data_IF_202650609412
#
_entry.id   IF_202650609412
#
_cell.length_a   1.000
_cell.length_b   1.000
_cell.length_c   1.000
_cell.angle_alpha   90.00
_cell.angle_beta   90.00
_cell.angle_gamma   90.00
#
_symmetry.space_group_name_H-M   'P 1'
#
loop_
_entity.id
_entity.type
_entity.pdbx_description
1 polymer ?
#
# COMPACT_ATOMS: atom_id res chain seq x y z
N UNK A 1 -28.21 -10.16 -14.33
CA UNK A 1 -26.80 -9.58 -13.66
C UNK A 1 -26.84 -7.91 -14.38
N UNK A 2 -27.39 -6.65 -13.74
CA UNK A 2 -26.76 -5.84 -14.09
C UNK A 2 -25.21 -5.45 -14.55
N UNK A 3 -24.57 -4.73 -15.72
CA UNK A 3 -23.68 -4.73 -15.82
C UNK A 3 -22.74 -3.70 -14.81
N UNK A 4 -23.71 -3.04 -13.97
CA UNK A 4 -22.99 -2.18 -13.13
C UNK A 4 -22.44 -2.90 -11.72
N UNK A 5 -23.64 -4.19 -11.67
CA UNK A 5 -23.02 -4.97 -10.40
C UNK A 5 -21.64 -5.57 -10.56
N UNK A 6 -21.73 -6.17 -11.89
CA UNK A 6 -20.47 -6.67 -12.17
C UNK A 6 -19.04 -5.79 -12.62
N UNK A 7 -19.28 -4.29 -12.98
CA UNK A 7 -18.13 -3.25 -12.46
C UNK A 7 -17.69 -3.26 -10.94
N UNK A 8 -18.94 -3.36 -10.19
CA UNK A 8 -18.49 -2.93 -8.92
C UNK A 8 -17.89 -4.36 -8.59
N UNK A 9 -18.38 -4.97 -8.44
CA UNK A 9 -18.02 -6.86 -8.15
C UNK A 9 -15.97 -7.04 -8.48
N UNK A 10 -15.99 -6.46 -9.89
CA UNK A 10 -14.10 -6.46 -10.38
C UNK A 10 -13.75 -5.03 -9.37
N UNK A 11 -14.63 -3.58 -9.03
CA UNK A 11 -13.35 -2.93 -8.41
C UNK A 11 -13.21 -3.19 -7.28
N UNK A 12 -14.04 -4.01 -6.50
CA UNK A 12 -13.82 -4.81 -5.29
C UNK A 12 -12.66 -5.90 -4.83
N UNK A 13 -12.99 -6.55 -5.88
CA UNK A 13 -11.63 -7.73 -6.40
C UNK A 13 -9.90 -6.91 -6.31
N UNK A 14 -10.21 -6.32 -7.74
CA UNK A 14 -9.18 -4.98 -7.54
C UNK A 14 -8.80 -4.30 -6.68
N UNK A 15 -9.54 -3.75 -5.53
CA UNK A 15 -8.62 -2.86 -4.69
C UNK A 15 -8.36 -3.88 -3.10
N UNK A 16 -8.90 -5.43 -3.06
CA UNK A 16 -8.62 -6.46 -2.37
C UNK A 16 -7.18 -7.17 -3.03
N UNK A 17 -6.79 -7.04 -4.06
CA UNK A 17 -5.69 -7.48 -4.57
C UNK A 17 -4.56 -6.60 -4.39
N UNK A 18 -4.72 -5.33 -4.72
CA UNK A 18 -4.12 -4.23 -4.32
C UNK A 18 -3.75 -3.76 -2.92
N UNK A 19 -4.40 -4.42 -1.97
CA UNK A 19 -4.18 -4.14 -0.20
C UNK A 19 -3.45 -5.57 -0.19
N UNK A 20 -3.56 -6.82 -0.62
CA UNK A 20 -2.99 -7.92 -0.60
C UNK A 20 -1.21 -7.80 -0.99
N UNK A 21 -1.00 -6.85 -2.40
CA UNK A 21 -0.12 -6.40 -2.94
C UNK A 21 0.57 -5.98 -1.89
N UNK A 22 0.12 -4.72 -1.39
CA UNK A 22 0.76 -3.95 -0.80
C UNK A 22 1.39 -4.36 0.82
N UNK A 23 0.78 -5.05 1.05
CA UNK A 23 0.89 -6.09 2.67
C UNK A 23 2.15 -6.84 2.51
N UNK A 24 2.05 -7.74 0.94
CA UNK A 24 3.48 -8.62 0.56
C UNK A 24 5.14 -7.82 0.51
N UNK A 25 4.61 -7.00 -0.29
CA UNK A 25 5.59 -5.75 -0.34
C UNK A 25 5.94 -5.16 1.09
N UNK A 26 5.23 -5.01 2.11
CA UNK A 26 5.30 -4.26 3.46
C UNK A 26 6.59 -5.64 3.80
N UNK A 27 5.93 -7.01 3.72
CA UNK A 27 6.54 -7.68 4.72
C UNK A 27 7.82 -8.05 3.92
N UNK A 28 7.70 -8.83 2.38
CA UNK A 28 8.94 -9.29 1.98
C UNK A 28 8.98 -8.63 0.23
N UNK A 29 9.95 -7.76 -0.06
CA UNK A 29 9.75 -6.49 -0.89
C UNK A 29 10.24 -8.03 -2.16
N UNK A 30 11.35 -9.10 -1.63
CA UNK A 30 11.53 -10.02 -2.99
C UNK A 30 10.31 -10.98 -3.22
N UNK A 31 9.75 -11.51 -2.38
CA UNK A 31 8.70 -12.07 -2.35
C UNK A 31 7.60 -11.32 -3.36
N UNK A 32 7.22 -10.12 -2.99
CA UNK A 32 6.06 -9.55 -3.95
C UNK A 32 6.43 -9.42 -4.96
N UNK A 33 7.73 -9.09 -5.23
CA UNK A 33 8.47 -9.08 -7.00
C UNK A 33 7.90 -10.37 -7.61
N UNK A 34 8.39 -11.37 -7.01
CA UNK A 34 7.80 -12.78 -7.39
C UNK A 34 6.16 -13.52 -7.49
N UNK A 35 5.99 -13.06 -6.76
CA UNK A 35 4.67 -12.87 -6.54
C UNK A 35 3.64 -12.35 -7.07
N UNK A 36 3.61 -11.59 -7.61
CA UNK A 36 3.15 -9.98 -8.31
C UNK A 36 3.25 -10.26 -9.57
N UNK A 37 4.27 -10.83 -10.35
CA UNK A 37 5.04 -10.91 -11.66
C UNK A 37 5.33 -9.51 -11.87
N UNK A 38 5.70 -8.46 -10.98
CA UNK A 38 5.58 -7.34 -11.75
C UNK A 38 7.06 -6.44 -11.45
N UNK A 39 7.74 -5.65 -12.30
CA UNK A 39 9.17 -5.33 -12.12
C UNK A 39 9.74 -4.05 -10.60
N UNK A 40 10.52 -4.42 -10.41
CA UNK A 40 10.64 -3.59 -8.78
C UNK A 40 10.33 -2.17 -9.22
N UNK A 41 9.72 -1.15 -10.02
CA UNK A 41 9.18 0.20 -9.90
C UNK A 41 7.84 -0.46 -9.42
N UNK A 42 7.08 -1.21 -10.43
CA UNK A 42 5.56 -1.52 -10.15
C UNK A 42 5.51 -1.97 -8.66
N UNK A 43 6.17 -2.82 -8.01
CA UNK A 43 6.42 -3.03 -6.94
C UNK A 43 6.03 -1.65 -5.61
N UNK A 44 7.40 -0.94 -6.02
CA UNK A 44 7.88 0.23 -5.33
C UNK A 44 6.41 1.24 -5.61
N UNK A 45 5.76 1.63 -6.88
CA UNK A 45 4.62 2.05 -7.10
C UNK A 45 3.10 1.28 -5.97
N UNK A 46 3.23 -0.11 -6.08
CA UNK A 46 2.35 -0.50 -5.16
C UNK A 46 2.28 -0.35 -3.47
N UNK A 47 3.38 -0.40 -3.34
CA UNK A 47 4.23 -0.45 -1.75
C UNK A 47 4.03 1.49 -1.28
N UNK A 48 3.76 2.04 -2.31
CA UNK A 48 3.45 3.56 -1.57
C UNK A 48 2.02 3.40 -0.80
N UNK A 49 1.84 4.39 0.20
CA UNK A 49 0.57 4.36 1.16
C UNK A 49 -0.18 5.41 0.19
N UNK A 50 -1.35 4.28 -0.05
CA UNK A 50 -2.94 5.30 -0.87
C UNK A 50 -3.02 6.62 0.26
N UNK A 51 -3.83 7.77 -0.53
CA UNK A 51 -4.04 8.95 -0.13
C UNK A 51 -5.05 8.72 1.08
N UNK A 52 -5.70 7.91 1.50
CA UNK A 52 -6.27 7.36 2.57
C UNK A 52 -5.84 6.79 3.18
N UNK A 53 -4.47 5.43 3.34
CA UNK A 53 -3.95 5.57 4.57
C UNK A 53 -2.67 6.35 4.99
N UNK A 54 -2.30 7.31 4.34
CA UNK A 54 -1.69 8.14 4.40
C UNK A 54 -2.66 9.18 5.54
N UNK A 55 -3.64 9.57 5.51
CA UNK A 55 -4.51 10.26 5.95
C UNK A 55 -4.57 9.80 7.38
N UNK A 56 -4.65 8.17 7.58
CA UNK A 56 -4.73 7.18 8.57
C UNK A 56 -3.83 7.13 9.23
N UNK A 57 -2.23 7.05 8.57
CA UNK A 57 -1.41 7.25 9.65
C UNK A 57 -1.10 9.17 9.58
N UNK A 58 -1.52 9.85 8.96
CA UNK A 58 -1.00 11.31 9.86
C UNK A 58 -2.63 11.29 10.76
N UNK A 59 -2.89 10.93 10.91
CA UNK A 59 -3.83 10.29 12.19
C UNK A 59 -3.79 9.89 12.95
N UNK A 60 -2.46 9.35 13.06
CA UNK A 60 -2.08 8.37 14.28
C UNK A 60 -1.40 9.62 15.20
N UNK A 61 -1.64 9.66 16.25
CA UNK A 61 -0.72 10.86 17.26
C UNK A 61 0.71 10.70 17.54
N UNK A 62 1.32 10.17 16.64
CA UNK A 62 3.00 9.54 16.79
C UNK A 62 3.52 10.41 15.90
N UNK A 63 4.03 11.94 16.24
CA UNK A 63 4.53 12.79 15.42
C UNK A 63 6.48 12.09 15.73
N UNK A 64 6.41 11.32 13.71
CA UNK A 64 8.02 10.84 13.97
C UNK A 64 9.04 12.00 14.44
N UNK A 65 9.72 12.26 15.14
CA UNK A 65 10.18 12.99 15.82
C UNK A 65 10.95 13.48 15.08
N UNK A 66 11.84 14.80 14.22
CA UNK A 66 12.60 15.55 13.85
C UNK A 66 13.90 15.21 14.86
N UNK A 67 14.95 14.46 14.09
CA UNK A 67 16.29 14.40 14.57
C UNK A 67 17.15 15.02 15.74
N UNK A 68 18.11 14.20 16.27
CA UNK A 68 19.23 14.07 17.53
C UNK A 68 19.49 15.48 17.09
N UNK A 69 19.23 15.90 18.84
CA UNK A 69 20.55 17.14 18.40
C UNK A 69 21.52 16.67 19.89
N UNK A 70 22.30 16.28 19.77
CA UNK A 70 22.76 16.02 21.55
C UNK A 70 23.23 17.70 21.79
N UNK A 71 22.94 17.52 23.13
CA UNK A 71 23.28 19.17 23.56
C UNK A 71 24.45 18.82 24.56
N UNK A 72 25.24 19.81 24.94
CA UNK A 72 27.06 19.41 25.10
C UNK A 72 27.04 19.31 26.72
#
# INVERSE_FOLDING_TARGET
MCADQILTEIREANLSYLILAQSLTRTDGEQALFCLGVSEESAALIGLPTPAQRMKIASGNTLQHPLEQPRP
#
